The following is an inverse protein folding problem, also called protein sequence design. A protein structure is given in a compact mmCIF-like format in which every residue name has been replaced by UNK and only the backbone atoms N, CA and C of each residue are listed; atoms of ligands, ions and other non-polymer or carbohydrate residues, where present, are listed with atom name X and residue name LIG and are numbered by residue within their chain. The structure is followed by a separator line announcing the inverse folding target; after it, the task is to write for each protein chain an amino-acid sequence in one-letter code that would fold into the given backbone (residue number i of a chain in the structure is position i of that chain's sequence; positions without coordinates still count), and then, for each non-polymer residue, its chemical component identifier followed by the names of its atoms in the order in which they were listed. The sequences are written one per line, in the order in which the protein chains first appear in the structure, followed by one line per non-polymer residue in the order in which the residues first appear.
data_IF_069581310351
#
_entry.id   IF_069581310351
#
_cell.length_a   1.000
_cell.length_b   1.000
_cell.length_c   1.000
_cell.angle_alpha   90.00
_cell.angle_beta   90.00
_cell.angle_gamma   90.00
#
_symmetry.space_group_name_H-M   'P 1'
#
loop_
_entity.id
_entity.type
_entity.pdbx_description
1 polymer ?
#
# COMPACT_ATOMS: atom_id res chain seq x y z
N UNK A 1 -12.53 15.44 16.23
CA UNK A 1 -13.16 17.05 15.81
C UNK A 1 -13.18 16.77 14.06
N UNK A 2 -14.17 16.73 13.36
CA UNK A 2 -13.78 17.19 11.90
C UNK A 2 -13.18 18.32 11.22
N UNK A 3 -12.32 18.18 10.29
CA UNK A 3 -11.63 18.92 10.06
C UNK A 3 -12.32 20.46 9.31
N UNK A 4 -13.25 19.85 8.77
CA UNK A 4 -14.01 20.76 8.05
C UNK A 4 -14.47 21.76 8.97
N UNK A 5 -15.31 21.21 9.87
CA UNK A 5 -15.82 22.02 10.90
C UNK A 5 -14.66 23.22 11.82
N UNK A 6 -13.63 22.13 12.00
CA UNK A 6 -12.63 23.25 12.66
C UNK A 6 -12.42 24.34 11.70
N UNK A 7 -12.09 24.15 10.58
CA UNK A 7 -12.01 25.22 9.64
C UNK A 7 -13.26 26.54 8.85
N UNK A 8 -14.09 25.53 9.27
CA UNK A 8 -15.28 26.81 9.37
C UNK A 8 -15.38 27.97 10.94
N UNK A 9 -15.24 27.55 11.81
CA UNK A 9 -14.68 28.52 12.70
C UNK A 9 -13.97 29.48 12.73
N UNK A 10 -13.11 28.94 11.79
CA UNK A 10 -11.54 30.10 11.80
C UNK A 10 -11.84 30.93 10.68
N UNK A 11 -11.92 30.64 9.31
CA UNK A 11 -11.78 30.54 8.57
C UNK A 11 -13.39 31.52 8.03
N UNK A 12 -13.00 32.86 7.04
CA UNK A 12 -13.68 33.26 6.71
C UNK A 12 -14.99 32.50 5.83
N UNK A 13 -16.18 33.03 5.17
CA UNK A 13 -17.00 32.08 4.51
C UNK A 13 -16.34 32.21 3.25
N UNK A 14 -16.17 32.85 2.52
CA UNK A 14 -15.18 32.94 1.14
C UNK A 14 -14.12 32.14 1.06
N UNK A 15 -13.15 31.92 2.28
CA UNK A 15 -11.91 31.13 1.75
C UNK A 15 -12.52 29.52 2.74
N UNK A 16 -13.40 29.58 3.77
CA UNK A 16 -14.11 28.38 3.75
C UNK A 16 -14.43 27.77 2.53
N UNK A 17 -15.08 28.09 1.80
CA UNK A 17 -15.91 27.43 0.28
C UNK A 17 -14.55 27.13 -0.01
N UNK A 18 -13.90 27.97 -0.42
CA UNK A 18 -12.22 27.43 -1.39
C UNK A 18 -11.76 26.76 -0.98
N UNK A 19 -11.34 26.33 0.21
CA UNK A 19 -10.77 25.42 1.06
C UNK A 19 -11.68 23.93 0.95
N UNK A 20 -12.73 23.70 1.32
CA UNK A 20 -13.70 22.85 0.56
C UNK A 20 -13.84 22.67 -0.71
N UNK A 21 -13.89 23.38 -1.51
CA UNK A 21 -14.09 23.21 -2.89
C UNK A 21 -12.59 23.04 -3.18
N UNK A 22 -11.98 24.21 -3.32
CA UNK A 22 -10.94 23.91 -3.88
C UNK A 22 -9.80 22.74 -3.89
N UNK A 23 -9.59 23.00 -2.15
CA UNK A 23 -8.74 21.91 -1.38
C UNK A 23 -9.72 20.29 -1.10
N UNK A 24 -10.34 20.24 -0.40
CA UNK A 24 -10.80 19.14 0.09
C UNK A 24 -11.52 18.04 -1.18
N UNK A 25 -12.63 18.59 -2.09
CA UNK A 25 -13.15 18.38 -3.17
C UNK A 25 -12.15 17.77 -4.37
N UNK A 26 -11.35 18.67 -4.79
CA UNK A 26 -10.06 17.88 -5.73
C UNK A 26 -9.53 17.21 -5.63
N UNK A 27 -8.81 17.58 -4.17
CA UNK A 27 -7.70 16.30 -4.00
C UNK A 27 -8.73 15.28 -3.74
N UNK A 28 -10.01 14.75 -2.88
CA UNK A 28 -10.49 14.01 -2.92
C UNK A 28 -10.88 13.05 -4.85
N UNK A 29 -11.26 13.91 -5.31
CA UNK A 29 -11.64 13.67 -7.17
C UNK A 29 -10.15 13.31 -7.49
N UNK A 30 -8.62 13.88 -7.00
CA UNK A 30 -7.64 13.43 -7.70
C UNK A 30 -7.26 12.13 -7.25
N UNK A 31 -7.67 11.79 -5.92
CA UNK A 31 -7.57 10.54 -5.22
C UNK A 31 -7.89 9.37 -6.01
N UNK A 32 -9.50 9.66 -6.00
CA UNK A 32 -9.94 8.76 -6.85
C UNK A 32 -9.73 8.25 -8.17
N UNK A 33 -9.53 9.19 -8.93
CA UNK A 33 -9.28 9.22 -10.67
C UNK A 33 -7.89 8.50 -10.59
N UNK A 34 -6.74 8.99 -9.72
CA UNK A 34 -5.39 8.04 -9.13
C UNK A 34 -6.07 6.24 -9.29
N UNK A 35 -6.66 6.20 -8.07
CA UNK A 35 -6.97 4.96 -7.65
C UNK A 35 -7.67 3.98 -8.61
N UNK A 36 -8.51 4.77 -9.44
CA UNK A 36 -9.43 3.97 -10.69
C UNK A 36 -8.53 3.55 -11.75
N UNK A 37 -7.57 4.58 -12.16
CA UNK A 37 -6.89 4.70 -12.83
C UNK A 37 -5.38 3.57 -13.25
N UNK A 38 -4.82 3.49 -12.09
CA UNK A 38 -3.16 2.98 -12.13
C UNK A 38 -3.84 1.98 -11.31
N UNK A 39 -4.23 1.52 -9.91
CA UNK A 39 -4.50 0.45 -9.38
C UNK A 39 -5.01 -0.97 -10.04
N UNK A 40 -5.76 -0.79 -11.17
CA UNK A 40 -5.72 -1.90 -12.03
C UNK A 40 -4.48 -2.25 -12.79
N UNK A 41 -4.11 -1.47 -13.01
CA UNK A 41 -2.75 -2.13 -13.81
C UNK A 41 -2.03 -2.74 -13.04
N UNK A 42 -1.37 -2.31 -12.02
CA UNK A 42 -0.89 -2.77 -10.92
C UNK A 42 -0.97 -3.95 -10.15
N UNK A 43 -2.34 -4.23 -10.41
CA UNK A 43 -3.23 -5.47 -9.60
C UNK A 43 -3.14 -6.74 -11.26
N UNK A 44 -2.98 -6.21 -12.65
CA UNK A 44 -2.69 -7.01 -13.85
C UNK A 44 -1.49 -7.95 -13.94
N UNK A 45 -0.75 -6.60 -13.58
CA UNK A 45 0.41 -7.03 -13.92
C UNK A 45 1.05 -8.13 -12.46
N UNK A 46 0.40 -8.13 -11.56
CA UNK A 46 0.39 -8.62 -10.16
C UNK A 46 -0.11 -10.39 -11.04
N UNK A 47 -1.36 -10.61 -11.72
CA UNK A 47 -1.73 -11.74 -12.11
C UNK A 47 -0.52 -11.84 -13.21
N UNK A 48 -0.45 -11.58 -14.09
CA UNK A 48 0.43 -11.80 -15.07
C UNK A 48 1.79 -12.39 -14.94
N UNK A 49 2.29 -11.93 -13.81
CA UNK A 49 3.23 -12.27 -12.81
C UNK A 49 3.23 -14.38 -12.35
N UNK A 50 1.87 -14.45 -11.71
CA UNK A 50 1.06 -15.51 -11.87
C UNK A 50 0.94 -15.89 -9.91
N UNK A 51 1.24 -14.32 -9.56
CA UNK A 51 0.25 -14.39 -7.93
C UNK A 51 -0.70 -14.48 -7.59
N UNK A 52 -1.94 -13.61 -8.38
CA UNK A 52 -3.58 -13.48 -8.34
C UNK A 52 -3.42 -14.69 -10.05
N UNK A 53 -4.73 -14.99 -9.47
CA UNK A 53 -5.72 -15.66 -10.91
C UNK A 53 -6.00 -15.44 -11.69
N UNK A 54 -5.73 -15.89 -13.42
CA UNK A 54 -5.23 -15.80 -14.92
C UNK A 54 -6.87 -14.24 -14.57
N UNK A 55 -7.72 -14.53 -13.79
CA UNK A 55 -9.07 -13.93 -13.96
C UNK A 55 -8.98 -12.24 -13.89
N UNK A 56 -7.57 -12.06 -13.11
CA UNK A 56 -7.39 -10.94 -12.95
C UNK A 56 -6.28 -10.10 -14.09
N UNK A 57 -5.64 -10.92 -14.97
CA UNK A 57 -4.97 -10.36 -16.39
C UNK A 57 -6.01 -9.35 -17.04
N UNK A 58 -7.97 -9.53 -16.70
CA UNK A 58 -8.12 -8.35 -17.91
C UNK A 58 -8.37 -7.26 -16.79
N UNK A 59 -8.68 -6.07 -17.04
CA UNK A 59 -9.22 -4.72 -16.63
C UNK A 59 -10.06 -4.65 -16.51
N UNK A 60 -11.39 -5.20 -17.11
CA UNK A 60 -12.73 -4.94 -16.75
C UNK A 60 -13.03 -6.02 -15.27
N UNK A 61 -12.29 -7.19 -15.08
CA UNK A 61 -12.36 -8.01 -14.05
C UNK A 61 -12.20 -7.65 -12.56
N UNK A 62 -10.78 -6.70 -12.78
CA UNK A 62 -10.14 -6.17 -11.71
C UNK A 62 -10.92 -4.91 -11.09
N UNK A 63 -11.18 -4.03 -12.10
CA UNK A 63 -12.89 -3.14 -11.63
C UNK A 63 -13.60 -3.34 -11.66
N UNK A 64 -14.35 -4.44 -11.67
CA UNK A 64 -15.61 -5.14 -11.19
C UNK A 64 -15.19 -5.35 -9.96
N UNK A 65 -14.29 -5.73 -9.74
CA UNK A 65 -13.73 -6.89 -8.17
C UNK A 65 -13.71 -5.35 -7.55
N UNK A 66 -13.04 -4.61 -7.87
CA UNK A 66 -12.58 -3.50 -6.33
C UNK A 66 -13.65 -2.75 -6.10
N UNK A 67 -14.35 -2.48 -7.16
CA UNK A 67 -16.31 -2.03 -6.99
C UNK A 67 -16.52 -2.49 -6.17
N UNK A 68 -16.52 -4.09 -6.11
CA UNK A 68 -17.65 -5.14 -5.44
C UNK A 68 -16.68 -4.76 -4.06
N UNK A 69 -15.76 -4.72 -3.59
CA UNK A 69 -15.29 -5.11 -2.27
C UNK A 69 -15.02 -3.86 -1.63
N UNK A 70 -15.27 -2.47 -2.63
CA UNK A 70 -15.35 -1.26 -2.14
C UNK A 70 -16.61 -0.98 -1.31
N UNK A 71 -17.47 -1.38 -1.88
CA UNK A 71 -18.69 -1.16 -1.48
C UNK A 71 -18.87 -2.26 -0.10
N UNK A 72 -18.49 -3.08 0.01
CA UNK A 72 -18.60 -3.97 0.97
C UNK A 72 -18.42 -3.84 2.61
N UNK A 73 -17.70 -2.44 2.73
CA UNK A 73 -17.75 -2.17 4.02
C UNK A 73 -18.63 -0.96 4.13
N UNK A 74 -19.15 0.01 3.23
CA UNK A 74 -19.83 0.63 2.70
C UNK A 74 -21.05 0.40 3.60
N UNK A 75 -21.80 -1.05 3.21
CA UNK A 75 -23.09 -1.92 3.18
C UNK A 75 -23.34 -2.51 4.97
N UNK A 76 -21.87 -2.71 5.47
CA UNK A 76 -21.45 -3.03 6.60
C UNK A 76 -21.48 -2.50 7.16
N UNK A 77 -21.56 -1.09 6.99
CA UNK A 77 -21.50 0.35 8.06
C UNK A 77 -20.17 0.26 9.05
N UNK A 78 -19.09 0.21 8.27
CA UNK A 78 -18.06 0.23 9.07
C UNK A 78 -17.56 1.75 8.86
N UNK A 79 -17.21 2.29 9.67
CA UNK A 79 -16.57 4.18 9.49
C UNK A 79 -15.80 4.17 9.06
N UNK A 80 -15.31 5.30 8.38
CA UNK A 80 -14.38 5.68 7.59
C UNK A 80 -13.12 5.38 8.60
N UNK A 81 -12.82 5.52 9.43
CA UNK A 81 -11.26 4.92 10.76
C UNK A 81 -10.96 3.89 10.54
N UNK A 82 -12.55 3.06 10.41
CA UNK A 82 -11.94 1.42 10.57
C UNK A 82 -11.27 1.07 9.51
N UNK A 83 -12.00 1.27 8.26
CA UNK A 83 -11.70 1.17 6.74
C UNK A 83 -10.10 1.57 6.83
N UNK A 84 -9.71 3.13 7.10
CA UNK A 84 -8.40 3.38 6.87
C UNK A 84 -7.36 2.68 7.77
N UNK A 85 -7.82 2.41 9.16
CA UNK A 85 -7.06 1.69 10.16
C UNK A 85 -6.73 0.13 9.74
N UNK A 86 -7.85 -0.76 8.65
CA UNK A 86 -7.62 -2.36 8.64
C UNK A 86 -6.63 -1.90 7.37
N UNK A 87 -6.57 -1.30 6.68
CA UNK A 87 -5.78 -0.84 5.02
C UNK A 87 -4.64 -0.82 5.82
N UNK A 88 -3.96 0.08 6.85
CA UNK A 88 -2.97 0.30 7.43
C UNK A 88 -2.29 -0.40 7.86
N UNK A 89 -2.55 -1.95 8.86
CA UNK A 89 -1.45 -3.19 9.32
C UNK A 89 -1.53 -3.44 8.55
N UNK A 90 -1.83 -4.39 7.47
CA UNK A 90 -1.12 -4.75 6.70
C UNK A 90 0.03 -4.31 5.46
N UNK A 91 -0.57 -3.32 5.08
CA UNK A 91 0.39 -1.95 4.47
C UNK A 91 1.64 -1.46 4.96
N UNK A 92 1.50 -0.98 6.90
CA UNK A 92 2.72 -1.15 7.16
C UNK A 92 3.19 -2.21 7.64
N UNK A 93 3.28 -3.77 7.86
CA UNK A 93 3.64 -4.94 8.15
C UNK A 93 4.54 -5.26 7.04
N UNK A 94 3.80 -4.88 5.44
CA UNK A 94 4.66 -5.18 4.48
C UNK A 94 5.85 -4.08 4.40
N UNK A 95 5.17 -3.05 4.33
CA UNK A 95 6.59 -2.38 4.79
C UNK A 95 7.50 -2.44 5.01
N UNK A 96 7.55 -2.38 6.18
CA UNK A 96 8.54 -2.82 7.46
C UNK A 96 9.08 -4.10 6.99
N UNK A 97 8.68 -5.46 6.11
CA UNK A 97 9.25 -6.19 5.92
C UNK A 97 10.53 -6.01 4.30
N UNK A 98 9.37 -5.04 3.57
CA UNK A 98 10.48 -4.33 2.60
C UNK A 98 11.65 -3.52 2.60
N UNK A 99 11.35 -2.43 3.91
CA UNK A 99 12.65 -1.91 4.53
C UNK A 99 13.45 -2.76 4.83
N UNK A 100 13.14 -3.58 5.89
CA UNK A 100 14.36 -4.95 5.88
C UNK A 100 14.78 -5.62 5.26
N UNK A 101 14.66 -5.92 3.93
CA UNK A 101 15.17 -6.30 3.03
C UNK A 101 15.95 -5.50 2.26
N UNK A 102 15.34 -4.07 2.22
CA UNK A 102 16.30 -3.09 1.28
C UNK A 102 17.15 -2.56 2.27
N UNK A 103 17.44 -2.95 3.53
CA UNK A 103 18.59 -2.97 4.05
C UNK A 103 19.89 -2.89 4.03
N UNK A 104 20.02 -4.13 3.45
CA UNK A 104 21.43 -4.43 2.30
C UNK A 104 21.39 -4.31 1.34
N UNK A 105 20.56 -3.29 0.29
CA UNK A 105 20.67 -3.13 -0.91
C UNK A 105 22.29 -2.50 -1.08
N UNK A 106 22.94 -2.07 -0.27
CA UNK A 106 24.04 -0.79 -0.63
C UNK A 106 25.23 -2.42 -0.71
N UNK A 107 25.26 -3.67 -0.25
CA UNK A 107 25.69 -4.74 -0.17
C UNK A 107 25.46 -5.41 -1.11
N UNK A 108 24.20 -5.41 -1.50
CA UNK A 108 23.95 -6.43 -2.78
C UNK A 108 24.07 -5.94 -4.41
N UNK A 109 23.92 -4.60 -3.86
CA UNK A 109 24.14 -3.54 -5.62
C UNK A 109 25.02 -2.44 -5.42
N UNK A 110 26.36 -2.73 -5.15
CA UNK A 110 27.31 -1.70 -5.12
C UNK A 110 27.24 -1.07 -6.01
N UNK A 111 27.41 -1.41 -7.46
CA UNK A 111 27.39 -0.45 -8.82
C UNK A 111 25.99 0.37 -8.89
N UNK A 112 25.06 -0.05 -8.28
CA UNK A 112 24.13 0.53 -8.79
C UNK A 112 24.18 1.88 -7.36
N UNK A 113 24.32 1.17 -6.44
CA UNK A 113 24.36 2.13 -5.08
C UNK A 113 25.32 3.45 -5.14
N UNK A 114 26.24 3.38 -6.14
CA UNK A 114 27.57 4.23 -6.23
C UNK A 114 26.72 4.90 -7.62
N UNK A 115 25.90 4.48 -8.42
CA UNK A 115 25.54 5.46 -9.48
C UNK A 115 24.39 5.72 -8.87
N UNK A 116 23.23 5.62 -8.04
CA UNK A 116 22.33 6.36 -7.15
C UNK A 116 22.26 7.66 -7.04
N UNK A 117 21.65 8.62 -7.44
CA UNK A 117 20.92 9.72 -6.81
C UNK A 117 21.09 10.62 -5.43
N UNK A 118 21.03 8.91 -4.83
CA UNK A 118 20.92 9.11 -3.32
C UNK A 118 22.56 8.90 -2.39
N UNK A 119 22.93 10.55 -2.61
CA UNK A 119 24.59 9.99 -1.81
C UNK A 119 24.39 9.95 -0.31
N UNK A 120 24.25 9.20 0.48
CA UNK A 120 24.26 8.67 1.77
C UNK A 120 25.27 8.30 2.27
N UNK A 121 25.51 7.69 3.73
CA UNK A 121 26.65 6.98 3.91
C UNK A 121 26.03 5.84 4.21
N UNK A 122 26.26 3.99 3.54
CA UNK A 122 25.66 2.99 3.78
C UNK A 122 24.91 3.01 5.47
N UNK A 123 26.02 3.08 6.35
CA UNK A 123 25.49 3.52 7.47
C UNK A 123 24.02 4.71 7.74
N UNK A 124 24.52 5.68 7.48
CA UNK A 124 23.24 6.46 7.77
C UNK A 124 21.80 5.87 6.86
N UNK A 125 21.69 5.25 5.38
CA UNK A 125 21.11 4.50 5.09
C UNK A 125 20.05 3.39 5.84
N UNK A 126 21.24 2.51 6.62
CA UNK A 126 20.71 1.60 7.52
C UNK A 126 20.01 2.04 8.87
N UNK A 127 20.41 3.06 9.42
CA UNK A 127 19.59 3.65 10.15
C UNK A 127 18.66 4.19 10.38
N UNK A 128 18.21 4.79 9.01
CA UNK A 128 17.16 5.11 8.45
C UNK A 128 16.00 3.98 8.30
N UNK A 129 16.38 2.94 7.79
CA UNK A 129 15.18 1.70 7.50
C UNK A 129 15.47 1.32 8.84
N UNK A 130 15.95 0.82 10.07
CA UNK A 130 15.54 0.39 11.00
C UNK A 130 14.65 1.59 11.62
N UNK A 131 14.86 3.01 11.78
CA UNK A 131 13.79 4.10 12.27
C UNK A 131 12.20 3.94 11.29
N UNK A 132 12.57 3.76 10.26
CA UNK A 132 11.37 3.29 9.48
C UNK A 132 10.94 2.29 9.51
N UNK A 133 11.42 1.01 9.95
CA UNK A 133 11.01 -0.32 10.18
C UNK A 133 10.17 -0.37 11.31
N UNK A 134 10.91 0.52 12.83
CA UNK A 134 9.92 0.55 13.72
C UNK A 134 9.13 1.54 13.95
N UNK A 135 8.80 2.55 12.71
CA UNK A 135 7.71 3.32 12.87
C UNK A 135 6.52 3.01 12.22
N UNK A 136 6.84 2.16 11.20
CA UNK A 136 5.78 1.42 10.48
C UNK A 136 5.42 0.11 11.41
N UNK A 137 5.87 -0.77 12.23
CA UNK A 137 5.67 -1.45 13.30
C UNK A 137 4.69 -1.08 14.69
N UNK A 138 4.65 0.13 15.06
CA UNK A 138 4.08 1.20 15.84
C UNK A 138 3.08 1.65 15.09
N UNK A 139 3.08 2.07 14.04
CA UNK A 139 1.24 2.39 13.56
C UNK A 139 0.86 1.20 13.19
N UNK A 140 1.22 0.00 12.88
CA UNK A 140 0.63 -0.97 12.75
C UNK A 140 -0.20 -1.68 14.04
N UNK A 141 0.80 -1.28 15.14
CA UNK A 141 0.44 -1.88 16.65
C UNK A 141 -0.88 -0.93 17.29
N UNK A 142 -0.87 0.76 16.79
CA UNK A 142 -1.62 1.48 16.80
C UNK A 142 -2.72 1.66 16.18
N UNK A 143 -2.66 1.56 14.88
CA UNK A 143 -3.62 1.26 14.18
C UNK A 143 -4.45 0.20 14.30
N UNK A 144 -4.26 -1.52 14.84
CA UNK A 144 -5.05 -2.36 15.25
C UNK A 144 -5.47 -2.25 16.74
N UNK A 145 -4.89 -1.41 17.68
CA UNK A 145 -5.56 -1.04 19.13
C UNK A 145 -6.60 0.10 18.68
N UNK A 146 -6.68 0.45 17.39
CA UNK A 146 -7.94 1.50 17.73
C UNK A 146 -9.05 0.89 16.86
N UNK A 147 -8.79 -0.36 16.67
CA UNK A 147 -10.12 -1.27 15.53
C UNK A 147 -10.95 -1.71 17.28
N UNK A 148 -12.46 -2.12 16.93
CA UNK A 148 -12.74 -3.12 17.85
C UNK A 148 -12.32 -4.58 17.65
N UNK A 149 -12.31 -5.60 18.41
CA UNK A 149 -11.84 -6.67 18.74
C UNK A 149 -12.08 -7.80 17.75
N UNK A 150 -13.39 -7.99 17.24
CA UNK A 150 -13.78 -8.34 16.19
C UNK A 150 -13.21 -7.49 14.61
N UNK A 151 -12.70 -6.56 14.42
CA UNK A 151 -12.44 -6.13 13.32
C UNK A 151 -11.02 -6.11 13.29
N UNK A 152 -10.45 -6.40 14.20
CA UNK A 152 -8.94 -6.47 14.69
C UNK A 152 -8.48 -8.14 14.27
N UNK A 153 -9.23 -8.77 14.93
CA UNK A 153 -9.31 -9.87 14.20
C UNK A 153 -8.98 -10.36 12.95
N UNK A 154 -9.99 -9.95 12.74
CA UNK A 154 -10.43 -9.69 11.09
C UNK A 154 -9.80 -9.65 9.84
N UNK A 155 -8.82 -8.74 10.66
CA UNK A 155 -7.63 -7.82 9.83
C UNK A 155 -6.59 -8.55 9.77
N UNK A 156 -6.25 -9.72 11.32
CA UNK A 156 -4.72 -10.30 11.25
C UNK A 156 -4.95 -11.28 10.74
N UNK A 157 -6.08 -11.92 10.52
CA UNK A 157 -6.75 -13.50 9.81
C UNK A 157 -6.85 -13.12 8.36
N UNK A 158 -7.09 -11.70 7.84
CA UNK A 158 -6.72 -11.61 6.17
C UNK A 158 -5.74 -11.34 6.22
N UNK A 159 -4.59 -10.79 6.61
CA UNK A 159 -3.12 -10.55 6.61
C UNK A 159 -2.42 -11.86 6.67
N UNK A 160 -3.01 -12.75 7.32
CA UNK A 160 -2.32 -14.13 7.42
C UNK A 160 -2.58 -15.12 6.29
N UNK A 161 -4.20 -14.57 5.76
CA UNK A 161 -4.71 -15.38 4.32
C UNK A 161 -3.86 -14.98 3.21
N UNK A 162 -3.16 -13.62 3.31
CA UNK A 162 -2.55 -12.96 2.03
C UNK A 162 -1.47 -14.04 2.28
N UNK A 163 -0.30 -13.82 3.21
CA UNK A 163 1.33 -14.67 3.17
C UNK A 163 0.83 -15.86 2.88
N UNK A 164 -0.36 -16.62 3.35
CA UNK A 164 -0.11 -18.07 3.08
C UNK A 164 -0.68 -18.57 1.81
N UNK A 165 -1.83 -17.32 0.86
CA UNK A 165 -1.70 -17.55 0.13
C UNK A 165 -0.71 -17.25 -0.98
N UNK A 166 0.07 -16.27 -1.07
CA UNK A 166 1.56 -16.01 -1.52
C UNK A 166 2.05 -16.65 -1.48
N UNK A 167 2.57 -17.76 -0.21
CA UNK A 167 3.77 -18.63 -0.03
C UNK A 167 2.94 -19.67 -0.53
N UNK A 168 1.86 -19.93 -0.97
CA UNK A 168 1.45 -21.36 -1.96
C UNK A 168 1.21 -21.09 -3.33
N UNK A 169 1.20 -20.31 -3.61
CA UNK A 169 1.82 -19.39 -4.99
C UNK A 169 2.67 -19.92 -5.42
N UNK A 170 3.95 -19.59 -4.48
CA UNK A 170 5.15 -19.48 -4.64
C UNK A 170 6.04 -20.85 -4.74
N UNK A 171 5.06 -21.97 -3.64
CA UNK A 171 5.67 -22.89 -3.93
C UNK A 171 5.05 -23.97 -4.98
N UNK A 172 3.97 -23.33 -5.45
CA UNK A 172 3.42 -24.17 -6.61
C UNK A 172 4.05 -24.04 -7.83
N UNK A 173 5.04 -23.38 -7.92
CA UNK A 173 5.86 -22.57 -8.88
C UNK A 173 4.90 -21.61 -9.65
N UNK A 174 3.73 -21.04 -9.45
CA UNK A 174 3.22 -20.49 -10.74
C UNK A 174 3.36 -18.94 -10.74
N UNK A 175 4.58 -18.61 -10.04
CA UNK A 175 4.63 -17.23 -9.58
C UNK A 175 6.55 -17.40 -10.76
N UNK A 176 6.94 -16.54 -12.13
CA UNK A 176 7.94 -16.21 -12.12
C UNK A 176 8.32 -15.81 -12.15
N UNK A 177 9.82 -15.64 -11.50
CA UNK A 177 10.62 -14.85 -10.53
C UNK A 177 11.93 -14.50 -11.94
N UNK A 178 11.59 -13.28 -12.35
CA UNK A 178 12.68 -13.28 -13.44
C UNK A 178 13.81 -12.69 -12.56
N UNK A 179 15.02 -13.23 -12.89
CA UNK A 179 16.11 -12.73 -11.87
C UNK A 179 16.57 -11.86 -12.77
N UNK A 180 17.77 -10.51 -11.90
CA UNK A 180 18.28 -9.42 -12.86
C UNK A 180 19.29 -10.20 -13.87
N UNK A 181 19.92 -10.95 -13.48
CA UNK A 181 20.87 -11.67 -14.88
C UNK A 181 19.59 -12.01 -15.78
N UNK A 182 18.58 -12.74 -16.37
CA UNK A 182 17.83 -12.81 -16.61
C UNK A 182 17.63 -11.69 -17.90
N UNK A 183 17.45 -10.62 -16.98
CA UNK A 183 17.11 -9.49 -18.06
C UNK A 183 18.62 -9.10 -18.35
N UNK A 184 19.78 -9.15 -18.10
CA UNK A 184 20.68 -8.32 -18.72
C UNK A 184 20.89 -9.24 -19.90
N UNK A 185 20.76 -10.44 -20.04
CA UNK A 185 21.25 -11.83 -21.03
C UNK A 185 19.78 -11.12 -22.42
N UNK A 186 19.16 -10.50 -21.58
CA UNK A 186 17.84 -10.49 -22.85
C UNK A 186 18.09 -8.93 -23.46
N UNK A 187 18.59 -8.45 -22.64
CA UNK A 187 19.28 -7.10 -23.56
C UNK A 187 20.41 -6.69 -24.19
N UNK A 188 21.14 -7.79 -23.87
CA UNK A 188 22.10 -7.95 -25.05
C UNK A 188 22.42 -8.53 -26.06
#
# INVERSE_FOLDING_TARGET
QNLGYMASLVLPRPLFIFFIVGGAMCSLSTALLGGISGMPFMIMGIAEDGWLPKFFAKKINVVVTMAIISILPIIGGFSLDNIVSMMLVPGMVIGAITNFQAMNMPERFPEEWANSGLKCSPTLYRILMVISIITSLMTSFFSLTSLTLPLAIGTVVATVLIFVWTWYRLKKGYVHIVSTTDMSEAAA
#
